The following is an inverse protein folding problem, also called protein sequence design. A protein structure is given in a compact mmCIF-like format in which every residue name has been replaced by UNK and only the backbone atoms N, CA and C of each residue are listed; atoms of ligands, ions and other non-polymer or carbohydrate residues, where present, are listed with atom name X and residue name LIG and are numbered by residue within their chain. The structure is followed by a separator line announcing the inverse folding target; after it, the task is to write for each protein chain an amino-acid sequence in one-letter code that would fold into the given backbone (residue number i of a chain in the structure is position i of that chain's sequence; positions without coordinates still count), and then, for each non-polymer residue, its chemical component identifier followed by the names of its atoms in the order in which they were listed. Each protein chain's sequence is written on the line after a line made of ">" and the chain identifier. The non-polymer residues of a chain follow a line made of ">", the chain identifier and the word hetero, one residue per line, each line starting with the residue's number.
data_IF_276356947668
#
_entry.id   IF_276356947668
#
_cell.length_a   1.000
_cell.length_b   1.000
_cell.length_c   1.000
_cell.angle_alpha   90.00
_cell.angle_beta   90.00
_cell.angle_gamma   90.00
#
_symmetry.space_group_name_H-M   'P 1'
#
loop_
_entity.id
_entity.type
_entity.pdbx_description
1 polymer ?
#
# COMPACT_ATOMS: atom_id res chain seq x y z
N UNK A 1 -53.79 41.58 -2.67
CA UNK A 1 -52.99 41.59 -3.90
C UNK A 1 -51.22 42.09 -2.71
N UNK A 2 -51.21 42.64 -1.62
CA UNK A 2 -50.53 43.05 -1.24
C UNK A 2 -49.23 41.24 -0.33
N UNK A 3 -50.30 40.48 0.03
CA UNK A 3 -49.76 39.07 0.80
C UNK A 3 -49.48 38.16 -0.19
N UNK A 4 -49.63 38.27 -1.51
CA UNK A 4 -48.96 37.33 -2.30
C UNK A 4 -47.80 38.11 -2.53
N UNK A 5 -47.26 39.38 -2.78
CA UNK A 5 -46.50 39.89 -2.76
C UNK A 5 -45.07 39.91 -1.79
N UNK A 6 -45.58 39.79 -0.66
CA UNK A 6 -44.99 39.86 0.46
C UNK A 6 -44.80 37.94 0.96
N UNK A 7 -45.23 37.36 0.70
CA UNK A 7 -44.66 35.53 0.08
C UNK A 7 -43.75 35.43 -1.27
N UNK A 8 -44.04 36.03 -1.85
CA UNK A 8 -43.02 36.29 -3.13
C UNK A 8 -41.57 36.55 -2.64
N UNK A 9 -41.44 37.81 -2.31
CA UNK A 9 -40.48 38.73 -1.67
C UNK A 9 -39.47 37.97 -0.64
N UNK A 10 -40.18 36.84 0.27
CA UNK A 10 -39.46 35.82 1.45
C UNK A 10 -39.06 34.68 0.49
N UNK A 11 -39.65 34.03 -0.45
CA UNK A 11 -39.21 33.02 -0.97
C UNK A 11 -37.90 33.13 -1.75
N UNK A 12 -37.86 34.69 -2.13
CA UNK A 12 -37.01 34.99 -3.28
C UNK A 12 -35.21 35.56 -2.17
N UNK A 13 -36.07 36.21 -0.84
CA UNK A 13 -34.93 36.14 -0.04
C UNK A 13 -34.31 34.90 0.43
N UNK A 14 -34.97 33.79 0.73
CA UNK A 14 -35.22 32.66 1.46
C UNK A 14 -33.74 31.54 0.13
N UNK A 15 -34.22 32.42 -1.08
CA UNK A 15 -33.27 31.06 -2.43
C UNK A 15 -31.97 31.77 -2.41
N UNK A 16 -31.80 33.31 -1.83
CA UNK A 16 -30.78 33.79 -2.09
C UNK A 16 -29.51 33.21 -0.89
N UNK A 17 -29.79 32.74 0.14
CA UNK A 17 -29.25 32.06 1.03
C UNK A 17 -28.39 30.82 1.22
N UNK A 18 -29.03 30.48 0.08
CA UNK A 18 -28.61 29.11 -0.24
C UNK A 18 -27.23 28.56 -1.08
N UNK A 19 -26.82 29.95 -1.28
CA UNK A 19 -25.91 29.95 -2.20
C UNK A 19 -24.54 30.42 -1.63
N UNK A 20 -24.20 29.12 -0.57
CA UNK A 20 -23.04 28.60 0.05
C UNK A 20 -22.20 28.11 -0.68
N UNK A 21 -21.38 29.16 -1.88
CA UNK A 21 -20.58 28.64 -2.46
C UNK A 21 -19.49 28.04 -1.67
N UNK A 22 -19.18 26.47 -1.64
CA UNK A 22 -17.99 26.04 -1.02
C UNK A 22 -16.80 25.95 -2.07
N UNK A 23 -15.67 27.32 -1.95
CA UNK A 23 -14.44 27.25 -2.89
C UNK A 23 -13.93 26.24 -2.10
N UNK A 24 -13.49 24.92 -2.98
CA UNK A 24 -12.26 24.31 -2.81
C UNK A 24 -11.02 25.11 -2.98
N UNK A 25 -10.64 25.74 -1.70
CA UNK A 25 -9.34 26.73 -1.24
C UNK A 25 -8.07 26.02 -2.19
N UNK A 26 -7.63 26.11 -3.44
CA UNK A 26 -6.41 25.35 -3.49
C UNK A 26 -5.48 26.61 -3.69
N UNK A 27 -4.10 26.31 -2.67
CA UNK A 27 -3.13 27.85 -2.36
C UNK A 27 -2.42 27.76 -3.75
N UNK A 28 -2.34 28.93 -4.20
CA UNK A 28 -1.65 29.61 -5.42
C UNK A 28 0.16 29.32 -4.74
N UNK A 29 0.42 29.50 -5.82
CA UNK A 29 2.32 29.47 -5.75
C UNK A 29 2.17 30.97 -4.99
N UNK A 30 1.79 31.71 -4.90
CA UNK A 30 2.02 32.90 -3.74
C UNK A 30 1.82 33.03 -2.30
N UNK A 31 1.06 31.85 -2.43
CA UNK A 31 0.60 31.93 -1.12
C UNK A 31 1.78 31.29 -0.13
N UNK A 32 2.17 30.21 -1.03
CA UNK A 32 3.26 29.74 -0.09
C UNK A 32 5.19 30.16 -0.13
N UNK A 33 4.56 31.71 -0.50
CA UNK A 33 5.86 32.63 -0.17
C UNK A 33 6.40 32.71 1.27
N UNK A 34 6.33 31.62 2.20
CA UNK A 34 6.62 31.76 3.49
C UNK A 34 7.02 30.18 3.70
N UNK A 35 6.33 29.18 3.34
CA UNK A 35 6.14 27.76 2.96
C UNK A 35 8.03 27.53 4.05
N UNK A 36 8.05 27.02 5.12
CA UNK A 36 8.95 26.99 5.88
C UNK A 36 9.86 25.88 5.19
N UNK A 37 11.16 25.72 5.24
CA UNK A 37 11.81 24.41 4.88
C UNK A 37 11.20 22.99 4.83
N UNK A 38 11.28 22.19 3.44
CA UNK A 38 10.40 21.00 3.63
C UNK A 38 10.36 20.03 5.07
N UNK A 39 10.45 19.71 5.37
CA UNK A 39 10.42 18.79 7.07
C UNK A 39 10.97 17.56 7.04
N UNK A 40 11.81 17.21 7.77
CA UNK A 40 12.45 16.14 7.96
C UNK A 40 11.19 14.98 8.29
N UNK A 41 11.07 14.13 7.77
CA UNK A 41 9.67 12.63 8.21
C UNK A 41 11.31 11.62 8.27
N UNK A 42 11.37 10.93 9.69
CA UNK A 42 11.82 9.73 9.76
C UNK A 42 10.79 8.80 10.40
N UNK A 43 10.90 7.66 9.51
CA UNK A 43 9.41 6.57 9.88
C UNK A 43 11.00 5.22 9.80
N UNK A 44 10.02 4.52 11.30
CA UNK A 44 10.46 3.11 11.43
C UNK A 44 10.74 3.04 12.72
N UNK A 45 10.38 1.52 13.51
CA UNK A 45 10.52 1.13 14.14
C UNK A 45 12.14 0.24 15.00
N UNK A 46 12.35 0.42 16.12
CA UNK A 46 13.86 -0.38 16.34
C UNK A 46 13.30 -1.92 16.87
N UNK A 47 13.42 -2.52 15.62
CA UNK A 47 13.12 -4.24 15.81
C UNK A 47 14.18 -4.73 16.96
N UNK A 48 14.03 -5.18 18.22
CA UNK A 48 15.04 -5.88 18.68
C UNK A 48 14.77 -7.35 18.58
N UNK A 49 16.01 -8.04 18.21
CA UNK A 49 15.59 -9.60 17.67
C UNK A 49 15.77 -9.90 15.94
N UNK A 50 15.51 -8.63 15.46
CA UNK A 50 15.26 -8.35 14.03
C UNK A 50 16.25 -7.29 13.18
N UNK A 51 16.03 -6.99 11.98
CA UNK A 51 15.84 -5.91 11.49
C UNK A 51 15.43 -4.70 11.08
N UNK A 52 16.01 -3.33 11.76
CA UNK A 52 14.97 -2.06 12.05
C UNK A 52 15.32 -1.59 10.49
N UNK A 53 14.72 -1.15 10.16
CA UNK A 53 14.33 -0.23 8.53
C UNK A 53 13.87 0.95 8.65
N UNK A 54 14.39 1.53 8.24
CA UNK A 54 14.29 2.84 8.41
C UNK A 54 14.30 4.04 7.30
N UNK A 55 13.15 4.54 6.93
CA UNK A 55 13.00 5.64 5.85
C UNK A 55 12.94 6.72 6.31
N UNK A 56 13.64 7.36 5.04
CA UNK A 56 13.94 8.99 5.05
C UNK A 56 13.81 9.58 4.03
N UNK A 57 12.27 10.65 4.38
CA UNK A 57 11.99 11.65 3.30
C UNK A 57 11.77 12.95 3.88
N UNK A 58 11.84 13.87 2.89
CA UNK A 58 10.98 15.13 3.19
C UNK A 58 9.55 15.17 2.83
N UNK A 59 8.86 16.04 3.68
CA UNK A 59 7.48 16.48 3.61
C UNK A 59 7.69 17.30 2.43
N UNK A 60 6.02 17.13 1.31
CA UNK A 60 6.35 17.65 0.48
C UNK A 60 5.11 18.57 0.45
N UNK A 61 5.08 19.76 -0.12
CA UNK A 61 3.72 20.48 -0.52
C UNK A 61 2.73 19.86 -1.59
N UNK A 62 1.53 19.56 -1.10
CA UNK A 62 0.38 19.59 -2.08
C UNK A 62 0.34 21.09 -3.12
N UNK A 63 0.64 20.83 -4.17
CA UNK A 63 0.38 21.78 -5.03
C UNK A 63 -0.86 21.57 -5.86
N UNK A 64 -2.30 22.00 -6.30
CA UNK A 64 -2.91 22.18 -7.63
C UNK A 64 -3.65 20.26 -7.34
N UNK A 65 -3.62 20.26 -6.09
CA UNK A 65 -3.93 18.63 -5.79
C UNK A 65 -3.18 17.71 -6.50
N UNK A 66 -1.81 17.73 -6.42
CA UNK A 66 -1.31 16.78 -7.05
C UNK A 66 -0.08 16.60 -5.98
N UNK A 67 -0.28 15.20 -5.34
CA UNK A 67 0.94 14.71 -4.99
C UNK A 67 2.01 14.85 -5.10
N UNK A 68 2.90 15.23 -5.31
CA UNK A 68 4.44 15.38 -5.24
C UNK A 68 5.72 14.20 -4.03
N UNK A 69 5.80 13.51 -4.50
CA UNK A 69 6.59 12.42 -3.75
C UNK A 69 7.64 12.98 -2.91
N UNK A 70 7.74 13.19 -1.59
CA UNK A 70 9.01 13.67 -0.74
C UNK A 70 10.36 13.25 -1.38
N UNK A 71 11.18 14.07 -1.38
CA UNK A 71 12.72 14.48 -1.66
C UNK A 71 13.29 12.93 -0.37
N UNK A 72 13.93 12.08 -1.07
CA UNK A 72 14.38 10.59 -0.36
C UNK A 72 15.57 11.08 0.43
N UNK A 73 15.92 10.79 1.78
CA UNK A 73 17.40 11.18 1.79
C UNK A 73 18.49 9.92 1.72
N UNK A 74 18.43 9.50 0.63
CA UNK A 74 19.67 8.28 0.36
C UNK A 74 21.16 8.82 0.84
N UNK A 75 21.95 9.60 0.95
CA UNK A 75 23.14 10.14 1.35
C UNK A 75 23.08 10.00 3.17
N UNK A 76 22.39 10.02 3.55
CA UNK A 76 21.74 9.95 4.97
C UNK A 76 22.86 8.53 5.29
N UNK A 77 23.01 9.38 6.94
CA UNK A 77 23.85 7.81 7.72
C UNK A 77 22.74 7.41 9.28
N UNK A 78 22.01 6.35 9.27
CA UNK A 78 21.39 6.01 10.10
C UNK A 78 22.37 5.34 11.07
N UNK A 79 22.07 4.88 12.49
CA UNK A 79 22.23 3.93 13.64
C UNK A 79 21.47 4.14 14.83
N UNK A 80 21.06 2.87 15.24
CA UNK A 80 20.82 2.52 16.99
C UNK A 80 21.67 2.99 17.82
N UNK A 81 21.69 3.22 19.13
CA UNK A 81 22.15 3.44 20.14
C UNK A 81 21.82 3.38 21.35
N UNK A 82 22.61 2.36 22.37
CA UNK A 82 21.82 2.30 23.81
C UNK A 82 22.43 3.54 24.74
N UNK A 83 21.85 3.48 26.20
CA UNK A 83 22.81 4.55 26.82
C UNK A 83 23.81 3.98 27.46
N UNK A 84 24.44 3.30 27.01
CA UNK A 84 26.25 2.88 27.60
C UNK A 84 26.48 3.33 26.43
N UNK A 85 26.63 3.95 24.97
CA UNK A 85 27.08 4.32 23.84
C UNK A 85 27.42 3.27 22.89
N UNK A 86 27.35 1.97 23.23
CA UNK A 86 27.26 1.33 22.13
C UNK A 86 26.35 1.15 21.01
N UNK A 87 26.82 1.00 19.47
CA UNK A 87 26.28 1.61 18.59
C UNK A 87 26.20 0.62 17.71
N UNK A 88 24.78 0.39 16.64
CA UNK A 88 24.87 -0.41 15.57
C UNK A 88 24.39 0.63 14.64
N UNK A 89 25.17 0.27 13.29
CA UNK A 89 25.47 0.93 11.95
C UNK A 89 24.51 0.43 11.31
N UNK A 90 23.17 1.22 10.10
CA UNK A 90 22.50 0.85 9.30
C UNK A 90 23.21 0.76 7.95
N UNK A 91 22.79 0.23 6.67
CA UNK A 91 23.28 0.29 5.72
C UNK A 91 22.29 0.93 5.09
N UNK A 92 22.45 1.29 3.58
CA UNK A 92 21.44 1.89 3.04
C UNK A 92 20.88 0.26 2.28
N UNK A 93 19.55 0.34 1.87
CA UNK A 93 19.35 -0.28 1.57
C UNK A 93 18.79 -0.35 -0.41
N UNK A 94 17.58 -1.16 -1.29
CA UNK A 94 17.98 -0.65 -2.84
C UNK A 94 16.77 0.25 -3.05
N UNK A 95 15.49 0.25 -2.13
CA UNK A 95 14.99 1.65 -2.14
C UNK A 95 15.18 2.68 -1.30
N UNK A 96 15.66 3.69 -2.46
CA UNK A 96 16.23 5.09 -1.82
C UNK A 96 15.75 5.58 -0.75
N UNK A 97 16.19 6.16 0.21
CA UNK A 97 16.04 6.54 1.55
C UNK A 97 15.75 5.65 2.45
N UNK A 98 15.45 4.28 2.46
CA UNK A 98 15.56 3.71 3.51
C UNK A 98 17.18 2.89 3.70
N UNK A 99 17.25 2.67 5.12
CA UNK A 99 18.29 2.15 5.61
C UNK A 99 17.49 0.91 6.73
N UNK A 100 18.80 -0.06 6.39
CA UNK A 100 18.76 -1.25 7.37
C UNK A 100 19.78 -1.21 8.49
N UNK A 101 19.14 -1.44 9.99
CA UNK A 101 20.01 -2.03 10.98
C UNK A 101 19.92 -3.15 11.26
N UNK A 102 21.15 -3.81 11.46
CA UNK A 102 20.91 -5.25 12.41
C UNK A 102 21.00 -5.17 13.61
N UNK A 103 19.54 -5.48 13.84
CA UNK A 103 19.38 -5.30 15.50
C UNK A 103 18.90 -6.79 16.40
N UNK A 104 19.23 -7.63 15.46
CA UNK A 104 19.62 -8.68 15.63
C UNK A 104 19.99 -8.99 17.16
N UNK A 105 21.04 -9.16 17.59
CA UNK A 105 22.01 -9.05 18.91
C UNK A 105 21.65 -7.72 19.47
N UNK A 106 20.38 -6.77 20.11
CA UNK A 106 19.74 -6.30 20.87
C UNK A 106 19.46 -6.91 21.79
N UNK A 107 19.34 -6.12 23.03
CA UNK A 107 19.03 -7.27 24.69
C UNK A 107 17.27 -6.76 25.02
N UNK A 108 16.93 -6.95 24.73
CA UNK A 108 15.42 -7.23 25.32
C UNK A 108 15.25 -6.34 26.83
N UNK A 109 16.21 -6.19 27.78
CA UNK A 109 16.24 -5.38 28.98
C UNK A 109 16.93 -4.12 28.50
N UNK A 110 17.16 -3.55 27.83
CA UNK A 110 18.10 -2.51 27.33
C UNK A 110 17.03 -1.14 26.89
N UNK A 111 17.52 0.07 26.95
CA UNK A 111 17.10 1.07 26.10
C UNK A 111 17.93 1.61 24.84
N UNK A 112 17.15 1.64 23.81
CA UNK A 112 17.29 2.36 22.92
C UNK A 112 17.12 3.73 22.05
N UNK A 113 18.00 4.26 20.92
CA UNK A 113 17.58 5.63 20.07
C UNK A 113 17.87 4.87 18.96
N UNK A 114 16.89 5.62 18.07
CA UNK A 114 17.49 6.22 17.04
C UNK A 114 18.24 7.20 16.93
N UNK A 115 19.20 7.46 15.76
CA UNK A 115 20.19 8.37 15.24
C UNK A 115 20.47 8.39 13.68
N UNK A 116 19.98 9.80 13.31
CA UNK A 116 19.87 9.94 11.61
C UNK A 116 20.80 11.43 11.21
N UNK A 117 22.11 10.99 10.60
CA UNK A 117 22.43 12.42 10.16
C UNK A 117 22.17 12.07 8.51
N UNK A 118 21.66 13.45 8.17
CA UNK A 118 20.92 13.86 6.91
C UNK A 118 22.26 14.82 6.53
N UNK A 119 22.90 14.52 5.10
CA UNK A 119 23.62 16.10 4.58
C UNK A 119 22.95 16.77 4.51
N UNK A 120 23.31 18.09 4.66
CA UNK A 120 22.86 19.60 5.14
C UNK A 120 22.09 19.89 5.33
N UNK A 121 21.19 18.70 6.48
CA UNK A 121 20.37 19.13 7.39
C UNK A 121 20.80 19.07 9.10
N UNK A 122 21.76 17.87 9.50
CA UNK A 122 22.56 17.71 10.24
C UNK A 122 21.64 16.85 11.44
N UNK A 123 22.09 16.86 12.49
CA UNK A 123 21.45 15.51 13.08
C UNK A 123 20.20 15.35 13.92
N UNK A 124 20.05 14.19 14.27
CA UNK A 124 18.05 13.76 14.36
C UNK A 124 18.49 12.92 15.63
N UNK A 125 17.79 12.84 16.57
CA UNK A 125 17.77 11.46 17.69
C UNK A 125 16.51 11.30 17.92
N UNK A 126 16.15 10.38 18.31
CA UNK A 126 14.86 9.85 19.00
C UNK A 126 15.46 9.87 20.59
N UNK A 127 13.82 10.24 21.57
CA UNK A 127 14.37 9.40 22.66
C UNK A 127 14.88 8.09 22.99
N UNK A 128 15.37 8.31 23.75
CA UNK A 128 15.84 6.90 24.64
C UNK A 128 14.50 6.15 25.00
N UNK A 129 14.15 4.83 24.47
CA UNK A 129 13.11 3.93 24.97
C UNK A 129 13.15 2.13 25.71
N UNK A 130 12.46 2.26 26.19
CA UNK A 130 12.58 0.68 27.00
C UNK A 130 12.15 -0.04 25.75
N UNK A 131 12.43 -1.23 25.67
CA UNK A 131 11.81 -2.38 24.87
C UNK A 131 10.47 -3.08 25.34
N UNK A 132 9.42 -2.57 24.72
CA UNK A 132 8.27 -3.38 24.72
C UNK A 132 8.45 -4.71 24.08
N UNK A 133 7.97 -5.46 24.96
CA UNK A 133 7.79 -7.05 24.21
C UNK A 133 6.30 -7.37 23.62
N UNK A 134 6.45 -7.19 22.64
CA UNK A 134 5.19 -7.90 21.75
C UNK A 134 4.79 -9.16 22.17
N UNK A 135 3.67 -9.32 22.46
CA UNK A 135 2.61 -10.81 22.22
C UNK A 135 2.79 -11.56 21.21
N UNK A 136 3.13 -13.01 21.53
CA UNK A 136 2.44 -13.71 20.01
C UNK A 136 0.78 -13.29 19.64
N UNK A 137 0.80 -13.31 17.94
CA UNK A 137 -0.68 -13.15 17.53
C UNK A 137 -0.99 -14.11 17.73
N UNK A 138 -2.19 -14.54 18.36
CA UNK A 138 -2.76 -15.35 18.54
C UNK A 138 -3.76 -15.74 16.77
N UNK A 139 -4.81 -14.99 16.18
CA UNK A 139 -5.26 -15.66 15.24
C UNK A 139 -4.92 -14.19 14.13
N UNK A 140 -4.97 -14.59 12.81
CA UNK A 140 -5.41 -14.30 11.48
C UNK A 140 -6.13 -15.19 11.42
N UNK A 141 -7.44 -14.47 11.01
CA UNK A 141 -8.58 -15.19 9.99
C UNK A 141 -8.89 -13.84 9.03
N UNK A 142 -9.58 -15.01 7.87
CA UNK A 142 -10.28 -13.74 7.50
C UNK A 142 -12.01 -14.64 6.73
N UNK A 143 -12.26 -13.51 6.26
CA UNK A 143 -13.87 -13.60 6.09
C UNK A 143 -14.66 -12.90 5.12
N UNK A 144 -15.54 -13.45 4.50
CA UNK A 144 -16.70 -13.01 3.58
C UNK A 144 -17.30 -11.97 3.68
N UNK A 145 -17.46 -10.64 3.12
CA UNK A 145 -18.60 -10.02 3.68
C UNK A 145 -20.04 -11.02 3.00
N UNK A 146 -21.05 -10.83 3.90
CA UNK A 146 -22.49 -11.77 3.66
C UNK A 146 -22.66 -11.29 2.13
N UNK A 147 -23.16 -9.93 1.55
CA UNK A 147 -22.84 -9.89 0.24
C UNK A 147 -21.67 -10.58 -1.15
N UNK A 148 -20.63 -11.34 -0.38
CA UNK A 148 -19.92 -11.32 -1.18
C UNK A 148 -18.78 -10.04 -1.80
N UNK A 149 -19.37 -9.32 -1.61
CA UNK A 149 -18.47 -7.88 -1.62
C UNK A 149 -17.05 -7.48 -1.80
N UNK A 150 -16.89 -8.36 -0.40
CA UNK A 150 -15.01 -7.94 -0.33
C UNK A 150 -14.53 -9.07 0.87
N UNK A 151 -13.23 -9.47 0.61
CA UNK A 151 -12.66 -10.11 2.18
C UNK A 151 -12.27 -8.99 2.58
N UNK A 152 -12.41 -9.57 4.20
CA UNK A 152 -12.06 -8.69 5.56
C UNK A 152 -11.26 -9.82 6.26
N UNK A 153 -9.68 -8.87 6.52
CA UNK A 153 -8.76 -9.64 7.64
C UNK A 153 -8.40 -8.85 8.88
N UNK A 154 -8.52 -9.95 9.53
CA UNK A 154 -8.95 -9.61 10.75
C UNK A 154 -7.47 -10.18 11.71
N UNK A 155 -6.67 -9.57 13.21
CA UNK A 155 -6.29 -10.37 13.81
C UNK A 155 -6.35 -9.74 15.28
N UNK A 156 -5.99 -10.81 16.30
CA UNK A 156 -6.27 -11.46 17.35
C UNK A 156 -4.89 -11.24 18.31
N UNK A 157 -4.82 -10.66 19.32
CA UNK A 157 -3.80 -11.01 20.33
C UNK A 157 -4.18 -10.53 21.74
N UNK A 158 -3.12 -11.34 22.89
CA UNK A 158 -3.72 -11.23 24.09
C UNK A 158 -2.21 -11.04 24.95
N UNK A 159 -2.15 -10.37 26.07
CA UNK A 159 -1.21 -10.19 26.64
C UNK A 159 -1.76 -10.76 28.49
N UNK A 160 -1.48 -11.49 28.93
CA UNK A 160 -1.79 -12.20 30.72
C UNK A 160 -1.32 -10.94 31.68
N UNK A 161 -0.58 -10.12 31.41
CA UNK A 161 0.38 -8.98 32.00
C UNK A 161 -0.88 -7.97 32.23
N UNK A 162 -0.81 -7.52 33.36
CA UNK A 162 -2.09 -6.72 33.81
C UNK A 162 -2.08 -5.00 33.22
N UNK A 163 -1.27 -4.94 32.89
CA UNK A 163 -0.91 -3.24 32.05
C UNK A 163 -1.46 -3.66 30.57
N UNK A 164 -2.31 -2.40 30.30
CA UNK A 164 -2.97 -2.30 29.07
C UNK A 164 -2.01 -2.40 27.81
N UNK A 165 -2.57 -3.29 27.00
CA UNK A 165 -1.52 -3.77 25.75
C UNK A 165 -2.06 -2.26 24.50
N UNK A 166 -1.05 -2.20 23.92
CA UNK A 166 -0.99 -1.22 22.63
C UNK A 166 -0.29 -1.93 21.71
N UNK A 167 -1.12 -2.29 20.41
CA UNK A 167 -0.57 -3.08 19.21
C UNK A 167 -0.63 -1.82 17.96
N UNK A 168 0.51 -2.13 17.00
CA UNK A 168 0.87 -1.74 15.85
C UNK A 168 1.02 -3.03 14.62
N UNK A 169 0.01 -2.75 13.89
CA UNK A 169 0.35 -4.35 12.72
C UNK A 169 0.51 -3.26 11.90
N UNK A 170 1.73 -3.53 10.76
CA UNK A 170 2.43 -3.47 9.14
C UNK A 170 1.94 -4.72 8.57
N UNK A 171 1.40 -4.97 7.39
CA UNK A 171 1.76 -6.05 6.76
C UNK A 171 2.48 -5.92 5.16
N UNK A 172 2.82 -7.27 4.91
CA UNK A 172 3.14 -7.06 3.11
C UNK A 172 1.99 -8.17 2.77
N UNK A 173 1.87 -7.86 1.55
CA UNK A 173 1.15 -8.90 0.42
C UNK A 173 1.84 -9.10 -0.84
N UNK A 174 1.81 -10.65 -0.70
CA UNK A 174 2.40 -11.16 -2.06
C UNK A 174 0.74 -12.02 -2.64
N UNK A 175 1.28 -12.26 -3.63
CA UNK A 175 0.05 -12.58 -5.00
C UNK A 175 0.25 -13.37 -5.98
N UNK A 176 -0.34 -14.38 -6.17
CA UNK A 176 -0.24 -15.05 -7.66
C UNK A 176 -1.31 -14.27 -8.31
N UNK A 177 -0.99 -13.75 -9.79
CA UNK A 177 -1.54 -13.83 -10.75
C UNK A 177 -1.61 -14.71 -11.96
N UNK A 178 -2.77 -15.05 -12.53
CA UNK A 178 -2.23 -16.24 -13.73
C UNK A 178 -3.15 -15.23 -15.21
N UNK A 179 -2.25 -15.39 -15.74
CA UNK A 179 -3.18 -15.39 -17.03
C UNK A 179 -4.74 -16.08 -17.35
N UNK A 180 -5.95 -15.31 -17.69
CA UNK A 180 -7.07 -16.25 -18.05
C UNK A 180 -6.71 -17.13 -19.52
N UNK A 181 -6.50 -16.77 -20.10
CA UNK A 181 -5.95 -17.24 -21.28
C UNK A 181 -4.83 -17.32 -22.35
N UNK A 182 -4.12 -17.89 -22.74
CA UNK A 182 -3.00 -18.35 -23.29
C UNK A 182 -3.04 -17.64 -24.74
N UNK A 183 -2.08 -16.94 -25.45
CA UNK A 183 -1.57 -16.92 -26.41
C UNK A 183 -0.75 -17.20 -27.08
N UNK A 184 -0.61 -18.16 -28.18
CA UNK A 184 0.13 -19.11 -28.93
C UNK A 184 0.66 -18.46 -30.03
N UNK A 185 -0.12 -17.13 -30.57
CA UNK A 185 0.63 -16.48 -31.41
C UNK A 185 0.74 -14.78 -31.35
N UNK A 186 1.84 -13.97 -31.84
CA UNK A 186 1.35 -12.83 -30.85
C UNK A 186 1.72 -11.96 -32.79
N UNK A 187 0.76 -10.60 -32.81
CA UNK A 187 0.97 -10.21 -33.73
C UNK A 187 2.06 -8.88 -33.74
N UNK A 188 2.45 -8.63 -34.85
CA UNK A 188 3.80 -8.05 -35.08
C UNK A 188 3.58 -6.81 -36.46
N UNK A 189 3.62 -5.53 -36.60
CA UNK A 189 3.90 -4.80 -37.41
C UNK A 189 4.93 -4.32 -38.20
N UNK A 190 4.88 -4.69 -39.42
CA UNK A 190 5.89 -4.24 -40.56
C UNK A 190 5.65 -3.81 -41.54
N UNK A 191 6.27 -2.79 -42.02
CA UNK A 191 5.93 -2.24 -43.69
C UNK A 191 4.60 -2.12 -44.24
N UNK A 192 3.71 -1.87 -43.26
CA UNK A 192 2.48 -1.62 -43.67
C UNK A 192 1.33 -3.01 -43.23
N UNK A 193 1.82 -3.72 -42.77
CA UNK A 193 0.91 -5.00 -42.44
C UNK A 193 1.36 -5.47 -41.21
N UNK A 194 0.36 -6.10 -40.42
CA UNK A 194 0.13 -6.87 -39.43
C UNK A 194 0.87 -8.48 -39.57
N UNK A 195 1.65 -8.77 -39.12
CA UNK A 195 1.88 -9.96 -39.21
C UNK A 195 1.90 -11.07 -37.80
N UNK A 196 1.63 -12.29 -38.04
CA UNK A 196 1.91 -13.21 -36.70
C UNK A 196 2.64 -13.81 -36.74
N UNK A 197 3.25 -14.35 -35.43
CA UNK A 197 4.31 -15.15 -35.11
C UNK A 197 3.77 -15.61 -33.81
N UNK A 198 4.24 -16.89 -34.08
CA UNK A 198 4.38 -18.39 -32.73
C UNK A 198 5.03 -17.63 -31.81
N UNK A 199 4.45 -17.58 -30.24
CA UNK A 199 5.17 -17.58 -29.66
C UNK A 199 5.31 -18.83 -28.14
N UNK A 200 7.20 -18.68 -28.45
CA UNK A 200 7.76 -20.17 -27.86
C UNK A 200 6.91 -20.33 -26.42
N UNK A 201 6.92 -21.96 -26.58
CA UNK A 201 6.42 -22.66 -25.23
C UNK A 201 7.14 -21.69 -23.66
N UNK A 202 8.49 -21.61 -23.92
CA UNK A 202 8.81 -21.11 -22.75
C UNK A 202 8.38 -19.24 -22.07
N UNK A 203 7.82 -18.66 -23.12
CA UNK A 203 7.08 -17.48 -22.93
C UNK A 203 5.98 -17.22 -22.78
N UNK A 204 5.23 -18.40 -23.16
CA UNK A 204 3.95 -18.65 -23.07
C UNK A 204 3.60 -18.88 -21.26
N UNK A 205 4.56 -19.67 -20.57
CA UNK A 205 4.53 -20.48 -19.53
C UNK A 205 4.88 -19.00 -18.49
N UNK A 206 5.94 -18.06 -18.98
CA UNK A 206 6.65 -16.85 -18.60
C UNK A 206 5.31 -15.96 -18.13
N UNK A 207 4.06 -15.94 -19.11
CA UNK A 207 3.26 -14.96 -19.49
C UNK A 207 2.01 -15.60 -18.55
N UNK A 208 1.58 -16.47 -18.41
CA UNK A 208 1.13 -17.64 -17.56
C UNK A 208 0.75 -17.34 -16.32
N UNK A 209 1.73 -16.94 -15.12
CA UNK A 209 1.97 -16.73 -14.02
C UNK A 209 3.04 -16.20 -13.35
N UNK A 210 2.55 -15.50 -12.66
CA UNK A 210 3.12 -14.23 -12.32
C UNK A 210 3.18 -13.91 -10.74
N UNK A 211 4.14 -12.83 -9.76
CA UNK A 211 4.55 -12.73 -8.76
C UNK A 211 4.09 -10.86 -9.01
N UNK A 212 3.32 -10.17 -7.64
CA UNK A 212 3.25 -9.49 -6.98
C UNK A 212 3.68 -9.20 -5.62
N UNK A 213 4.04 -7.78 -4.74
CA UNK A 213 4.13 -7.59 -3.92
C UNK A 213 3.66 -6.02 -3.46
N UNK A 214 3.45 -6.26 -2.14
CA UNK A 214 2.54 -4.87 -1.55
C UNK A 214 2.75 -4.80 0.00
N UNK A 215 2.84 -3.07 0.16
CA UNK A 215 3.03 -3.06 1.57
C UNK A 215 2.12 -2.21 2.12
N UNK A 216 1.51 -2.54 3.46
CA UNK A 216 0.34 -1.92 3.89
C UNK A 216 0.69 -0.59 3.85
N UNK A 217 -0.07 0.78 3.32
CA UNK A 217 -0.33 2.08 3.46
C UNK A 217 -1.06 2.79 4.64
N UNK A 218 -1.70 2.02 5.37
CA UNK A 218 -2.71 2.60 6.13
C UNK A 218 -2.31 2.25 8.39
N UNK A 219 -2.47 3.28 8.76
CA UNK A 219 -2.10 3.17 10.33
C UNK A 219 -3.24 2.04 10.87
N UNK A 220 -2.68 0.95 11.31
CA UNK A 220 -3.51 -0.22 12.01
C UNK A 220 -3.27 -0.60 13.90
N UNK A 221 -3.77 0.40 14.51
CA UNK A 221 -3.40 0.42 15.89
C UNK A 221 -4.61 -0.11 16.87
N UNK A 222 -4.39 -0.77 17.81
CA UNK A 222 -5.48 -1.45 19.00
C UNK A 222 -4.83 -1.15 20.31
N UNK A 223 -6.06 -1.27 21.04
CA UNK A 223 -5.35 -1.01 22.57
C UNK A 223 -6.40 -1.64 23.62
N UNK A 224 -6.05 -1.94 24.37
CA UNK A 224 -6.94 -2.71 25.30
C UNK A 224 -7.37 -2.37 26.62
N UNK A 225 -6.79 -0.73 26.82
CA UNK A 225 -7.16 0.63 27.63
C UNK A 225 -8.46 -0.04 28.23
N UNK A 226 -9.62 0.38 26.96
CA UNK A 226 -10.82 0.35 27.60
C UNK A 226 -11.83 -0.90 28.22
N UNK A 227 -10.97 -2.22 27.71
CA UNK A 227 -11.47 -3.19 27.78
C UNK A 227 -11.32 -3.90 29.35
N UNK A 228 -12.19 -5.12 29.60
CA UNK A 228 -12.14 -5.59 30.82
C UNK A 228 -11.04 -6.33 31.00
N UNK A 229 -10.73 -7.25 29.79
CA UNK A 229 -9.12 -8.25 29.67
C UNK A 229 -8.35 -7.57 28.45
N UNK A 230 -7.31 -8.08 28.82
CA UNK A 230 -6.12 -7.36 27.67
C UNK A 230 -5.96 -8.65 26.52
N UNK A 231 -7.49 -8.77 25.54
CA UNK A 231 -7.66 -9.15 24.81
C UNK A 231 -7.81 -8.11 23.51
N UNK A 232 -6.90 -8.26 21.89
CA UNK A 232 -7.59 -7.80 21.39
C UNK A 232 -8.40 -8.91 20.19
N UNK A 233 -9.34 -8.59 20.24
CA UNK A 233 -10.55 -9.72 19.35
C UNK A 233 -10.66 -9.35 18.09
N UNK A 234 -10.28 -9.69 16.75
CA UNK A 234 -10.99 -9.66 15.37
C UNK A 234 -10.84 -8.21 15.27
N UNK A 235 -9.08 -7.47 15.16
CA UNK A 235 -9.24 -6.30 14.77
C UNK A 235 -9.09 -6.19 13.46
N UNK A 236 -9.89 -5.58 12.74
CA UNK A 236 -9.36 -5.01 11.21
C UNK A 236 -8.31 -4.43 10.71
N UNK A 237 -7.88 -5.37 9.89
CA UNK A 237 -6.64 -5.05 9.31
C UNK A 237 -6.86 -4.35 7.71
N UNK A 238 -7.04 -5.34 6.80
CA UNK A 238 -7.55 -5.07 5.55
C UNK A 238 -8.51 -5.28 4.86
N UNK A 239 -9.19 -4.70 3.79
CA UNK A 239 -10.47 -5.29 2.97
C UNK A 239 -9.88 -5.43 1.66
N UNK A 240 -9.97 -6.33 0.84
CA UNK A 240 -9.92 -7.01 -0.71
C UNK A 240 -11.39 -7.02 -1.47
N UNK A 241 -11.57 -5.75 -2.61
CA UNK A 241 -12.77 -6.11 -2.90
C UNK A 241 -12.79 -7.91 -4.07
N UNK A 242 -13.84 -8.00 -4.26
CA UNK A 242 -14.07 -9.47 -4.84
C UNK A 242 -13.75 -9.49 -6.30
N UNK A 243 -13.16 -8.51 -6.94
CA UNK A 243 -12.66 -8.12 -8.42
C UNK A 243 -11.39 -8.00 -7.95
N UNK A 244 -10.72 -7.64 -7.48
CA UNK A 244 -8.88 -7.29 -7.03
C UNK A 244 -8.59 -8.50 -7.80
N UNK A 245 -7.62 -8.31 -8.23
CA UNK A 245 -6.86 -9.39 -9.09
C UNK A 245 -5.91 -10.12 -7.78
N UNK A 246 -5.69 -9.36 -6.75
CA UNK A 246 -4.76 -10.00 -5.55
C UNK A 246 -5.48 -11.42 -5.47
N UNK A 247 -6.77 -11.58 -5.20
CA UNK A 247 -7.45 -12.76 -4.57
C UNK A 247 -7.73 -13.36 -6.23
N UNK A 248 -6.97 -13.48 -7.21
CA UNK A 248 -7.76 -14.47 -8.64
C UNK A 248 -6.88 -16.30 -8.39
N UNK A 249 -6.13 -16.25 -7.79
CA UNK A 249 -5.37 -17.20 -7.21
C UNK A 249 -4.84 -17.63 -6.16
N UNK A 250 -3.70 -17.55 -5.58
CA UNK A 250 -3.06 -17.29 -4.41
C UNK A 250 -2.32 -16.05 -3.42
N UNK A 251 -3.61 -15.53 -2.78
CA UNK A 251 -3.00 -14.48 -1.55
C UNK A 251 -2.02 -15.08 -0.64
N UNK A 252 -1.18 -14.29 0.00
CA UNK A 252 -0.32 -14.35 0.88
C UNK A 252 -0.19 -12.97 1.46
N UNK A 253 -0.62 -12.83 3.01
CA UNK A 253 -0.22 -11.43 4.21
C UNK A 253 0.41 -11.99 4.84
N UNK A 254 1.72 -11.21 5.11
CA UNK A 254 2.24 -11.49 6.15
C UNK A 254 2.06 -10.43 7.07
N UNK A 255 2.13 -10.60 8.32
CA UNK A 255 1.66 -9.10 9.45
C UNK A 255 2.75 -9.07 10.34
N UNK A 256 2.83 -7.90 10.70
CA UNK A 256 4.31 -8.09 11.72
C UNK A 256 3.53 -7.06 13.01
N UNK A 257 3.31 -7.54 14.30
CA UNK A 257 3.31 -6.68 15.52
C UNK A 257 4.18 -6.49 16.19
N UNK A 258 3.90 -4.92 16.69
CA UNK A 258 5.08 -4.63 17.24
C UNK A 258 3.94 -4.13 18.60
N UNK A 259 4.52 -3.83 20.14
CA UNK A 259 4.07 -3.53 20.92
C UNK A 259 4.58 -1.81 20.95
N UNK A 260 3.43 -0.86 21.66
CA UNK A 260 4.07 0.34 21.90
C UNK A 260 3.74 0.55 23.65
N UNK A 261 3.78 1.84 23.78
CA UNK A 261 3.87 2.19 25.24
C UNK A 261 2.58 3.25 24.52
N UNK A 262 1.95 3.89 25.88
CA UNK A 262 0.70 4.55 25.88
C UNK A 262 1.01 5.89 25.13
N UNK A 263 2.24 6.17 24.63
CA UNK A 263 2.62 7.82 24.09
C UNK A 263 2.92 7.30 22.83
N UNK A 264 3.55 6.53 22.14
CA UNK A 264 3.45 5.97 20.77
C UNK A 264 1.73 5.95 20.52
N UNK A 265 0.99 5.19 21.10
CA UNK A 265 -0.10 4.57 20.87
C UNK A 265 -0.95 6.35 20.25
N UNK A 266 -1.08 6.88 21.25
CA UNK A 266 -1.52 8.84 21.27
C UNK A 266 -1.01 9.02 19.86
N UNK A 267 0.22 9.07 19.63
CA UNK A 267 0.69 9.74 18.44
C UNK A 267 0.20 9.06 16.95
N UNK A 268 0.47 7.36 17.12
CA UNK A 268 -0.73 6.99 15.82
C UNK A 268 -2.01 7.44 15.77
N UNK A 269 -2.14 7.15 17.24
CA UNK A 269 -4.25 7.59 16.75
C UNK A 269 -4.60 9.30 16.50
N UNK A 270 -3.71 9.84 17.20
CA UNK A 270 -4.11 11.36 16.06
C UNK A 270 -3.53 11.28 14.85
N UNK A 271 -2.42 10.77 14.44
CA UNK A 271 -2.17 10.43 13.37
C UNK A 271 -3.10 9.81 12.36
N UNK A 272 -3.46 9.03 12.24
CA UNK A 272 -4.32 8.26 11.96
C UNK A 272 -6.31 9.05 11.63
N UNK A 273 -6.45 9.93 12.52
CA UNK A 273 -7.65 10.34 12.81
C UNK A 273 -7.17 11.97 11.70
N UNK A 274 -5.90 12.18 11.42
CA UNK A 274 -5.74 14.09 10.89
C UNK A 274 -5.32 12.78 9.32
N UNK A 275 -5.33 11.70 9.08
CA UNK A 275 -5.02 11.24 7.98
C UNK A 275 -6.46 10.96 7.27
N UNK A 276 -7.61 10.42 7.67
CA UNK A 276 -8.57 9.37 7.39
C UNK A 276 -9.74 10.61 7.49
N UNK A 277 -9.65 11.80 7.16
CA UNK A 277 -10.61 13.27 7.10
C UNK A 277 -11.93 13.24 8.29
N UNK A 278 -11.87 11.97 9.08
CA UNK A 278 -12.78 11.85 9.89
C UNK A 278 -12.79 12.77 11.12
N UNK A 279 -12.06 13.71 11.15
CA UNK A 279 -12.34 15.47 11.80
C UNK A 279 -13.87 16.11 11.39
N UNK A 280 -14.74 15.53 11.79
CA UNK A 280 -16.01 16.28 11.43
C UNK A 280 -15.56 17.35 11.71
N UNK A 281 -16.50 18.74 10.78
CA UNK A 281 -16.35 19.85 11.10
C UNK A 281 -16.40 20.50 12.76
N UNK A 282 -16.12 19.72 13.70
CA UNK A 282 -15.80 20.06 14.63
C UNK A 282 -14.83 19.70 15.56
N UNK A 283 -14.45 18.62 14.99
CA UNK A 283 -13.00 17.97 15.33
C UNK A 283 -11.75 19.34 16.06
N UNK A 284 -11.33 19.41 16.88
CA UNK A 284 -10.12 20.46 17.17
C UNK A 284 -8.99 19.77 15.97
N UNK A 285 -8.58 21.17 15.34
CA UNK A 285 -7.73 20.88 14.58
C UNK A 285 -6.61 20.20 15.66
N UNK A 286 -6.21 19.52 15.10
CA UNK A 286 -4.73 18.52 15.86
C UNK A 286 -3.72 19.59 16.17
N UNK A 287 -3.45 19.72 17.36
CA UNK A 287 -2.58 20.53 17.99
C UNK A 287 -1.45 19.85 17.49
N UNK A 288 -0.46 19.77 16.91
CA UNK A 288 0.88 20.14 16.27
C UNK A 288 1.15 18.56 17.07
N UNK A 289 1.09 17.61 15.97
CA UNK A 289 1.56 16.06 16.32
C UNK A 289 2.80 16.13 15.98
N UNK A 290 3.66 16.15 17.36
CA UNK A 290 4.72 15.83 18.30
C UNK A 290 5.05 14.82 18.38
N UNK A 291 6.19 14.23 17.32
CA UNK A 291 6.66 12.81 17.71
C UNK A 291 7.57 12.77 18.86
N UNK A 292 8.50 12.23 18.80
CA UNK A 292 9.58 11.77 20.04
C UNK A 292 11.51 12.00 19.10
N UNK A 293 11.44 12.71 18.17
CA UNK A 293 12.68 13.16 17.21
C UNK A 293 12.99 14.62 17.61
N UNK A 294 14.05 14.95 17.85
CA UNK A 294 14.23 16.29 18.02
C UNK A 294 16.05 16.55 16.94
N UNK A 295 15.70 17.74 16.27
CA UNK A 295 17.13 17.84 15.47
C UNK A 295 17.83 18.11 16.80
N UNK A 296 19.47 17.43 16.60
CA UNK A 296 20.42 18.24 17.43
C UNK A 296 21.14 19.10 17.17
N UNK A 297 21.70 19.44 16.07
CA UNK A 297 21.97 21.00 14.96
C UNK A 297 21.42 21.91 15.19
N UNK A 298 20.18 21.73 14.70
CA UNK A 298 18.82 22.92 14.61
C UNK A 298 17.49 22.34 15.98
N UNK A 299 17.79 22.61 17.28
CA UNK A 299 17.02 22.50 18.33
C UNK A 299 15.68 23.04 18.22
N UNK A 300 15.36 24.10 17.44
CA UNK A 300 13.81 24.45 17.12
C UNK A 300 13.12 23.95 15.79
N UNK A 301 14.08 23.18 14.81
CA UNK A 301 13.53 22.46 13.87
C UNK A 301 12.67 21.43 14.31
N UNK A 302 11.48 21.36 13.26
CA UNK A 302 10.52 20.55 13.36
C UNK A 302 11.04 19.53 12.69
N UNK A 303 10.58 18.41 13.60
CA UNK A 303 10.52 17.01 12.55
C UNK A 303 9.51 16.20 13.08
N UNK A 304 9.11 15.56 12.06
CA UNK A 304 8.12 14.23 11.97
C UNK A 304 8.20 13.05 12.11
N UNK A 305 7.84 12.65 12.92
CA UNK A 305 8.05 10.59 13.35
C UNK A 305 8.25 10.28 14.95
N UNK A 306 7.84 9.10 15.11
CA UNK A 306 7.82 8.64 16.25
C UNK A 306 8.96 7.45 15.71
N UNK A 307 9.74 7.09 16.81
CA UNK A 307 10.60 5.91 17.18
C UNK A 307 10.14 5.16 18.50
N UNK A 308 9.32 3.96 17.75
CA UNK A 308 9.16 2.90 19.23
C UNK A 308 10.74 1.76 18.93
N UNK A 309 10.69 1.06 20.31
CA UNK A 309 11.47 0.30 20.27
C UNK A 309 10.56 -1.01 21.02
N UNK A 310 10.86 -2.29 19.90
CA UNK A 310 10.08 -3.27 20.56
C UNK A 310 10.49 -4.61 19.98
N UNK A 311 9.94 -5.61 20.27
CA UNK A 311 10.06 -7.11 19.76
C UNK A 311 8.92 -6.89 18.31
N UNK A 312 9.42 -7.84 17.44
CA UNK A 312 8.35 -8.28 16.61
C UNK A 312 7.62 -9.68 16.85
N UNK A 313 6.47 -9.64 16.86
CA UNK A 313 5.66 -11.01 16.29
C UNK A 313 4.85 -11.29 14.90
N UNK A 314 5.46 -12.11 14.29
CA UNK A 314 5.18 -12.12 12.30
C UNK A 314 3.98 -13.19 12.70
N UNK A 315 3.28 -13.13 11.93
CA UNK A 315 1.91 -14.47 11.06
C UNK A 315 1.85 -14.63 9.86
N UNK A 316 1.92 -15.63 9.25
CA UNK A 316 1.47 -15.30 7.87
C UNK A 316 -0.08 -16.21 7.56
N UNK A 317 -0.44 -15.64 6.55
CA UNK A 317 -1.90 -16.36 6.04
C UNK A 317 -1.67 -16.37 4.65
N UNK A 318 -2.12 -17.83 4.34
CA UNK A 318 -2.33 -17.93 2.85
C UNK A 318 -3.86 -17.99 2.56
N UNK A 319 -4.41 -17.58 1.36
CA UNK A 319 -5.64 -17.31 0.74
C UNK A 319 -5.75 -18.03 -0.49
N UNK A 320 -6.66 -18.82 -0.27
CA UNK A 320 -6.44 -19.36 -2.26
C UNK A 320 -8.05 -19.09 -2.57
N UNK A 321 -7.96 -18.57 -3.64
CA UNK A 321 -8.92 -18.20 -4.84
C UNK A 321 -10.25 -19.36 -4.64
N UNK A 322 -10.20 -20.89 -4.70
CA UNK A 322 -11.01 -21.56 -4.74
C UNK A 322 -12.20 -21.80 -3.06
N UNK A 323 -11.23 -21.27 -2.50
CA UNK A 323 -12.00 -21.19 -1.01
C UNK A 323 -13.20 -19.96 -0.73
N UNK A 324 -12.54 -18.73 -1.39
CA UNK A 324 -13.36 -17.78 -1.25
C UNK A 324 -14.51 -17.87 -2.66
N UNK A 325 -14.11 -18.89 -3.94
CA UNK A 325 -15.32 -18.42 -4.54
C UNK A 325 -15.92 -17.22 -5.01
N UNK A 326 -15.14 -16.00 -4.95
CA UNK A 326 -15.57 -14.73 -6.01
C UNK A 326 -15.05 -13.72 -6.50
N UNK A 327 -13.88 -14.26 -7.23
CA UNK A 327 -12.72 -13.57 -8.42
C UNK A 327 -13.88 -14.22 -9.41
N UNK A 328 -14.92 -13.33 -10.35
CA UNK A 328 -14.81 -14.11 -11.80
C UNK A 328 -13.92 -14.04 -12.52
N UNK A 329 -13.78 -14.63 -13.27
CA UNK A 329 -12.68 -14.38 -14.88
C UNK A 329 -13.53 -13.93 -16.01
N UNK A 330 -13.07 -12.78 -16.53
CA UNK A 330 -14.05 -12.27 -17.46
C UNK A 330 -13.62 -11.68 -18.59
N UNK A 331 -12.19 -12.69 -19.16
CA UNK A 331 -11.83 -12.44 -20.48
C UNK A 331 -12.56 -13.62 -21.71
N UNK A 332 -12.50 -12.98 -22.73
CA UNK A 332 -12.87 -14.01 -23.71
C UNK A 332 -12.01 -13.73 -25.15
N UNK A 333 -12.01 -14.72 -25.67
CA UNK A 333 -11.16 -14.46 -27.12
C UNK A 333 -12.69 -13.92 -28.19
N UNK A 334 -12.50 -12.93 -29.15
CA UNK A 334 -13.43 -12.77 -30.15
C UNK A 334 -13.07 -13.10 -31.55
N UNK A 335 -13.24 -13.72 -32.36
CA UNK A 335 -13.13 -13.70 -33.96
C UNK A 335 -12.97 -12.84 -34.48
N UNK A 336 -12.15 -12.64 -34.99
CA UNK A 336 -12.16 -11.56 -36.32
C UNK A 336 -11.54 -12.20 -37.54
N UNK A 337 -11.93 -11.74 -39.03
CA UNK A 337 -11.02 -12.61 -39.82
C UNK A 337 -9.98 -11.03 -40.28
N UNK A 338 -9.10 -11.65 -41.06
CA UNK A 338 -7.59 -10.67 -41.58
C UNK A 338 -8.42 -9.30 -42.37
N UNK A 339 -9.42 -9.56 -43.60
CA UNK A 339 -9.71 -8.57 -43.65
C UNK A 339 -11.31 -8.67 -44.11
N UNK A 340 -12.02 -7.70 -43.61
CA UNK A 340 -13.91 -7.54 -43.79
C UNK A 340 -13.77 -6.57 -44.84
N UNK A 341 -14.83 -6.72 -46.16
CA UNK A 341 -15.08 -5.42 -46.74
C UNK A 341 -13.80 -4.60 -47.91
N UNK A 342 -12.54 -5.68 -47.93
CA UNK A 342 -11.91 -4.68 -48.29
C UNK A 342 -10.79 -3.99 -46.87
N UNK A 343 -11.17 -4.44 -45.58
CA UNK A 343 -10.69 -3.15 -45.08
C UNK A 343 -9.77 -4.28 -43.62
N UNK A 344 -8.25 -4.15 -43.55
CA UNK A 344 -7.74 -4.47 -42.88
C UNK A 344 -7.95 -4.93 -41.67
N UNK A 345 -8.62 -5.99 -40.66
CA UNK A 345 -9.31 -5.83 -39.53
C UNK A 345 -8.19 -5.88 -38.53
N UNK A 346 -7.07 -6.65 -38.62
CA UNK A 346 -6.13 -6.66 -37.71
C UNK A 346 -4.84 -5.72 -37.38
N UNK A 347 -5.02 -4.90 -38.65
CA UNK A 347 -4.18 -3.63 -38.80
C UNK A 347 -5.24 -2.61 -37.14
N UNK A 348 -6.66 -2.75 -37.35
CA UNK A 348 -7.08 -1.95 -36.67
C UNK A 348 -7.52 -2.24 -35.35
N UNK A 349 -7.17 -3.88 -34.84
CA UNK A 349 -6.86 -4.83 -33.85
C UNK A 349 -5.82 -4.24 -33.17
N UNK A 350 -4.73 -4.64 -33.99
CA UNK A 350 -3.51 -4.16 -32.82
C UNK A 350 -3.33 -2.44 -33.00
N UNK A 351 -3.54 -1.55 -33.33
CA UNK A 351 -3.46 -0.19 -33.09
C UNK A 351 -4.45 0.59 -31.99
N UNK A 352 -5.46 -0.56 -31.87
CA UNK A 352 -6.66 -0.49 -30.50
C UNK A 352 -6.08 -1.13 -29.56
N UNK A 353 -4.59 -1.82 -29.97
CA UNK A 353 -4.08 -2.17 -28.54
C UNK A 353 -4.06 -3.66 -28.13
N UNK A 354 -5.18 -4.25 -28.94
CA UNK A 354 -5.43 -5.94 -28.81
C UNK A 354 -4.42 -6.94 -29.25
N UNK A 355 -5.02 -7.57 -28.95
CA UNK A 355 -3.50 -9.08 -29.03
C UNK A 355 -4.46 -10.29 -29.46
N UNK A 356 -3.81 -11.08 -30.51
CA UNK A 356 -4.36 -12.22 -30.71
C UNK A 356 -4.08 -13.47 -29.60
N UNK A 357 -5.33 -14.36 -29.72
CA UNK A 357 -4.35 -15.75 -29.16
C UNK A 357 -3.81 -16.36 -30.07
N UNK A 358 -4.99 -17.03 -30.89
CA UNK A 358 -4.58 -18.23 -31.62
C UNK A 358 -5.35 -17.76 -33.04
N UNK A 359 -4.90 -18.93 -34.18
CA UNK A 359 -6.07 -19.02 -34.99
C UNK A 359 -7.35 -19.81 -35.19
N UNK A 360 -8.16 -19.50 -35.89
CA UNK A 360 -9.40 -20.47 -35.66
C UNK A 360 -8.82 -21.66 -36.18
N UNK A 361 -9.49 -23.10 -36.35
CA UNK A 361 -9.49 -24.19 -36.19
C UNK A 361 -10.21 -24.69 -37.98
N UNK A 362 -9.88 -25.21 -38.53
CA UNK A 362 -10.62 -25.75 -40.08
C UNK A 362 -11.40 -26.80 -39.71
N UNK A 363 -12.19 -27.66 -40.61
CA UNK A 363 -12.80 -29.03 -39.92
C UNK A 363 -11.41 -29.77 -39.76
N UNK A 364 -10.53 -29.83 -40.27
CA UNK A 364 -9.74 -31.05 -40.16
C UNK A 364 -8.26 -30.60 -39.03
N UNK A 365 -9.01 -29.55 -38.77
CA UNK A 365 -7.98 -29.12 -37.15
C UNK A 365 -6.85 -28.61 -37.72
N UNK A 366 -6.52 -27.98 -38.74
CA UNK A 366 -5.22 -27.40 -39.37
C UNK A 366 -5.75 -25.86 -39.16
N UNK A 367 -4.89 -24.49 -38.46
CA UNK A 367 -4.67 -23.13 -38.49
C UNK A 367 -5.33 -22.85 -39.49
N UNK A 368 -6.54 -21.96 -39.71
CA UNK A 368 -7.39 -20.89 -40.56
C UNK A 368 -6.56 -19.90 -40.61
N UNK A 369 -5.26 -19.52 -41.11
CA UNK A 369 -4.92 -18.33 -41.29
C UNK A 369 -5.15 -17.10 -41.34
N UNK A 370 -6.13 -17.60 -41.74
CA UNK A 370 -7.23 -15.88 -42.34
C UNK A 370 -8.09 -15.29 -41.17
N UNK A 371 -8.39 -16.12 -40.04
CA UNK A 371 -9.69 -16.00 -39.04
C UNK A 371 -8.14 -16.19 -37.28
N UNK A 372 -8.16 -14.99 -36.82
CA UNK A 372 -7.95 -15.44 -35.15
C UNK A 372 -8.70 -15.03 -33.84
N UNK A 373 -8.57 -14.98 -33.08
CA UNK A 373 -9.37 -14.72 -31.88
C UNK A 373 -8.75 -13.50 -31.13
N UNK A 374 -8.70 -12.63 -30.97
CA UNK A 374 -8.13 -11.10 -30.12
C UNK A 374 -8.41 -10.84 -28.86
N UNK A 375 -8.14 -10.38 -27.82
CA UNK A 375 -8.88 -10.33 -26.63
C UNK A 375 -7.63 -9.00 -26.22
N UNK A 376 -8.10 -8.35 -25.09
CA UNK A 376 -6.97 -7.50 -24.04
C UNK A 376 -5.54 -8.26 -23.71
N UNK A 377 -4.59 -7.22 -23.77
CA UNK A 377 -3.20 -7.97 -23.38
C UNK A 377 -3.34 -8.59 -22.12
N UNK A 378 -4.18 -7.91 -21.03
CA UNK A 378 -4.06 -8.62 -19.67
C UNK A 378 -4.85 -9.81 -19.80
N UNK A 379 -5.32 -9.80 -20.32
CA UNK A 379 -6.34 -11.52 -20.62
C UNK A 379 -5.07 -12.58 -20.83
N UNK A 380 -3.77 -12.02 -21.71
CA UNK A 380 -2.68 -13.56 -22.11
C UNK A 380 -1.44 -13.07 -21.43
N UNK A 381 -1.49 -12.10 -20.60
CA UNK A 381 0.06 -11.54 -20.32
C UNK A 381 -0.13 -11.39 -19.02
N UNK A 382 -0.25 -11.67 -17.44
CA UNK A 382 0.14 -11.82 -16.61
C UNK A 382 1.28 -10.47 -16.24
N UNK A 383 2.27 -10.53 -16.74
CA UNK A 383 3.81 -9.70 -16.49
C UNK A 383 3.17 -8.14 -16.10
N UNK A 384 2.25 -7.99 -16.96
CA UNK A 384 1.65 -5.92 -17.26
C UNK A 384 1.60 -6.36 -15.58
N UNK A 385 1.10 -6.98 -14.52
CA UNK A 385 0.28 -6.80 -13.35
C UNK A 385 1.74 -6.86 -12.56
N UNK A 386 2.83 -7.95 -12.83
CA UNK A 386 3.74 -8.60 -12.05
C UNK A 386 4.84 -7.10 -11.77
N UNK A 387 5.15 -7.11 -10.12
CA UNK A 387 6.34 -6.25 -9.77
C UNK A 387 7.06 -7.09 -9.09
N UNK A 388 7.23 -8.31 -9.08
CA UNK A 388 8.14 -9.19 -8.33
C UNK A 388 8.01 -10.92 -8.77
N UNK A 389 9.70 -11.05 -8.16
CA UNK A 389 9.93 -12.38 -8.15
C UNK A 389 8.48 -13.30 -7.70
N UNK A 390 8.67 -14.71 -7.63
CA UNK A 390 7.83 -15.75 -6.72
C UNK A 390 8.88 -16.04 -5.56
N UNK A 391 8.50 -15.79 -4.16
CA UNK A 391 8.80 -15.21 -2.55
C UNK A 391 9.24 -16.89 -2.67
N UNK A 392 10.46 -16.78 -1.87
CA UNK A 392 10.89 -18.06 -1.59
C UNK A 392 10.34 -18.87 -0.86
N UNK A 393 9.23 -18.43 0.26
CA UNK A 393 8.19 -19.32 0.88
C UNK A 393 6.59 -19.47 0.31
N UNK A 394 7.12 -19.77 -1.08
CA UNK A 394 5.54 -19.80 -1.72
C UNK A 394 5.68 -21.11 -1.79
N UNK A 395 4.10 -21.78 -1.58
CA UNK A 395 4.05 -23.02 -1.66
C UNK A 395 4.46 -24.02 -3.29
N UNK A 396 5.32 -24.73 -3.19
CA UNK A 396 5.33 -26.00 -4.33
C UNK A 396 4.64 -26.91 -4.44
N UNK A 397 4.15 -26.91 -6.11
CA UNK A 397 3.79 -27.76 -6.76
C UNK A 397 2.84 -27.44 -7.04
N UNK A 398 2.02 -26.47 -7.70
CA UNK A 398 1.04 -25.43 -8.50
C UNK A 398 1.22 -25.42 -10.04
#
# INVERSE_FOLDING_TARGET
>A
MKRIFLKIAVYCLSAVVMGSCVYDFVPDSSDLQGIEKPLVVIEGDIIVGGMTSVALKSTSPVLGGIEQDGISYAGASVWVENEEGAIWQGEPSQESGVHVVDTRGLSQEGRYRLCVSVPDRGEYRSAFKQVMVSPPIDNVSYEKADDNSCVQFEVSTHNSASAPLYCRWTFTEDWESNSELTAEIRAKYKEGKVYMEDIPEEEREEASRCYSHGNSTGIYIGSTEKLSQNVIDRERLHTINATDKRISSLYCMNISQTAMDKEAYKYWEVTKSSISGTGGLFAPMPSEIRGNITSVTFPDEKVIGYVNVSTESVKRVFVYAHELNMFKRNCNGVLYPEEEEGDNVWFSLYFSGLVPIRYELKENGDPDKSQAYWTSPDCVDCRIFSNSSRPAYWPEGR
#
